data_IF_603474551394
#
_entry.id   IF_603474551394
#
_cell.length_a   1.000
_cell.length_b   1.000
_cell.length_c   1.000
_cell.angle_alpha   90.00
_cell.angle_beta   90.00
_cell.angle_gamma   90.00
#
_symmetry.space_group_name_H-M   'P 1'
#
loop_
_entity.id
_entity.type
_entity.pdbx_description
1 polymer ?
#
# COMPACT_ATOMS: atom_id res chain seq x y z
N UNK A 1 -6.76 -11.03 0.23
CA UNK A 1 -7.25 -12.03 -0.58
C UNK A 1 -6.46 -13.31 -0.93
N UNK A 2 -5.62 -14.67 -0.82
CA UNK A 2 -5.24 -15.23 -1.71
C UNK A 2 -5.66 -16.38 -1.72
N UNK A 3 -5.84 -17.12 -2.46
CA UNK A 3 -6.24 -18.60 -3.43
C UNK A 3 -5.03 -19.47 -3.75
N UNK A 4 -4.25 -20.14 -2.81
CA UNK A 4 -3.17 -20.67 -2.96
C UNK A 4 -3.65 -21.89 -4.38
N UNK A 5 -2.90 -22.67 -4.82
CA UNK A 5 -2.91 -23.47 -5.85
C UNK A 5 -2.45 -25.01 -4.90
N UNK A 6 -3.80 -25.53 -4.94
CA UNK A 6 -3.02 -26.76 -3.98
C UNK A 6 -3.71 -28.34 -4.49
N UNK A 7 -3.44 -28.37 -5.82
CA UNK A 7 -4.42 -29.29 -7.25
C UNK A 7 -3.23 -29.86 -7.67
N UNK A 8 -2.68 -30.85 -8.04
CA UNK A 8 -2.02 -31.40 -8.69
C UNK A 8 -1.99 -31.13 -10.30
N UNK A 9 -1.82 -30.64 -11.01
CA UNK A 9 -1.47 -30.16 -12.88
C UNK A 9 -2.73 -29.29 -12.76
N UNK A 10 -2.89 -28.17 -11.64
CA UNK A 10 -4.29 -27.33 -12.35
C UNK A 10 -3.90 -26.05 -12.98
N UNK A 11 -4.68 -25.85 -14.01
CA UNK A 11 -4.01 -24.61 -15.03
C UNK A 11 -5.06 -23.74 -14.70
N UNK A 12 -6.36 -23.90 -13.74
CA UNK A 12 -6.94 -23.17 -13.47
C UNK A 12 -7.49 -23.15 -11.74
N UNK A 13 -8.03 -21.72 -10.95
CA UNK A 13 -8.60 -21.86 -9.81
C UNK A 13 -9.81 -21.56 -9.55
N UNK A 14 -10.87 -21.92 -8.78
CA UNK A 14 -12.25 -21.16 -8.55
C UNK A 14 -11.75 -20.19 -7.52
N UNK A 15 -11.79 -18.91 -7.77
CA UNK A 15 -12.01 -17.73 -6.66
C UNK A 15 -13.15 -17.15 -6.55
N UNK A 16 -13.43 -16.93 -5.50
CA UNK A 16 -15.08 -16.25 -5.32
C UNK A 16 -14.72 -15.03 -4.47
N UNK A 17 -15.17 -13.86 -5.08
CA UNK A 17 -15.58 -12.55 -5.06
C UNK A 17 -16.39 -11.86 -4.24
N UNK A 18 -16.75 -11.35 -3.07
CA UNK A 18 -17.92 -11.15 -2.44
C UNK A 18 -18.65 -10.10 -3.02
N UNK A 19 -19.73 -9.75 -3.19
CA UNK A 19 -20.51 -8.77 -3.67
C UNK A 19 -20.41 -7.71 -2.28
N UNK A 20 -20.13 -6.22 -2.57
CA UNK A 20 -20.45 -5.14 -2.15
C UNK A 20 -19.26 -5.01 -1.67
N UNK A 21 -18.16 -5.45 -2.32
CA UNK A 21 -15.85 -5.15 -2.23
C UNK A 21 -15.64 -5.58 -3.21
N UNK A 22 -15.00 -4.59 -4.04
CA UNK A 22 -14.11 -4.70 -5.16
C UNK A 22 -12.38 -4.96 -4.56
N UNK A 23 -12.22 -5.69 -5.69
CA UNK A 23 -10.84 -6.08 -5.25
C UNK A 23 -9.90 -5.82 -6.86
N UNK A 24 -8.53 -6.05 -6.35
CA UNK A 24 -8.01 -5.65 -7.94
C UNK A 24 -7.02 -6.93 -7.55
N UNK A 25 -6.42 -7.11 -8.82
CA UNK A 25 -5.92 -8.06 -9.24
C UNK A 25 -4.31 -7.48 -9.04
N UNK A 26 -3.42 -8.27 -9.19
CA UNK A 26 -1.54 -8.03 -9.43
C UNK A 26 -1.22 -7.29 -10.28
N UNK A 27 -2.13 -7.06 -11.29
CA UNK A 27 -1.68 -5.97 -12.52
C UNK A 27 -2.93 -4.23 -12.37
N UNK A 28 -3.87 -4.64 -11.04
CA UNK A 28 -4.25 -3.42 -10.96
C UNK A 28 -5.85 -3.25 -11.85
N UNK A 29 -6.38 -4.81 -12.40
CA UNK A 29 -7.55 -4.66 -12.53
C UNK A 29 -9.00 -5.23 -11.53
N UNK A 30 -9.82 -4.19 -12.16
CA UNK A 30 -10.70 -4.84 -11.11
C UNK A 30 -11.86 -6.28 -11.25
N UNK A 31 -11.42 -7.19 -10.31
CA UNK A 31 -12.08 -8.26 -10.47
C UNK A 31 -13.87 -7.90 -10.09
N UNK A 32 -14.21 -8.84 -10.93
CA UNK A 32 -15.97 -8.69 -10.95
C UNK A 32 -16.28 -9.55 -10.34
N UNK A 33 -17.61 -9.41 -8.95
CA UNK A 33 -18.22 -10.43 -8.12
C UNK A 33 -18.62 -11.29 -8.33
N UNK A 34 -18.73 -12.39 -7.64
CA UNK A 34 -18.79 -13.64 -8.03
C UNK A 34 -17.59 -14.88 -7.80
N UNK A 35 -18.43 -15.93 -8.41
CA UNK A 35 -17.33 -16.92 -8.76
C UNK A 35 -16.49 -16.66 -10.22
N UNK A 36 -15.46 -16.80 -9.77
CA UNK A 36 -14.33 -16.82 -11.58
C UNK A 36 -13.38 -18.08 -11.52
N UNK A 37 -13.22 -18.10 -12.68
CA UNK A 37 -12.28 -19.00 -13.07
C UNK A 37 -11.38 -18.58 -13.37
N UNK A 38 -10.26 -18.23 -12.51
CA UNK A 38 -8.18 -17.93 -12.51
C UNK A 38 -7.89 -18.81 -13.32
N UNK A 39 -7.23 -18.43 -14.38
CA UNK A 39 -5.95 -19.30 -15.14
C UNK A 39 -4.84 -19.47 -14.02
N UNK A 40 -4.40 -20.44 -14.07
CA UNK A 40 -2.56 -20.15 -13.56
C UNK A 40 -1.91 -20.77 -14.30
N UNK A 41 -0.50 -20.75 -14.16
CA UNK A 41 0.56 -21.24 -14.33
C UNK A 41 1.43 -21.46 -13.04
N UNK A 42 2.68 -22.36 -13.18
CA UNK A 42 3.51 -22.75 -11.92
C UNK A 42 4.64 -22.07 -11.11
N UNK A 43 4.24 -20.12 -12.15
CA UNK A 43 4.64 -19.30 -11.41
C UNK A 43 3.67 -18.86 -10.55
N UNK A 44 2.03 -18.62 -10.71
CA UNK A 44 1.44 -17.55 -10.21
C UNK A 44 1.08 -18.15 -9.08
N UNK A 45 0.99 -17.40 -8.13
CA UNK A 45 0.44 -16.40 -6.70
C UNK A 45 -1.21 -15.99 -6.59
N UNK A 46 -2.11 -16.70 -6.97
CA UNK A 46 -3.33 -15.63 -6.84
C UNK A 46 -3.49 -14.43 -5.99
N UNK A 47 -3.74 -13.53 -6.02
CA UNK A 47 -3.30 -12.83 -4.59
C UNK A 47 -4.50 -11.43 -5.65
N UNK A 48 -5.38 -11.54 -4.34
CA UNK A 48 -6.35 -10.30 -5.02
C UNK A 48 -5.67 -9.22 -3.67
N UNK A 49 -6.28 -7.73 -3.88
CA UNK A 49 -6.08 -6.67 -2.99
C UNK A 49 -7.72 -5.90 -3.07
N UNK A 50 -7.91 -5.42 -1.74
CA UNK A 50 -9.01 -5.10 -1.80
C UNK A 50 -9.58 -3.91 -1.78
N UNK A 51 -10.41 -2.80 -2.73
CA UNK A 51 -10.10 -1.68 -3.17
C UNK A 51 -10.58 -0.96 -1.87
N UNK A 52 -9.94 0.11 -1.61
CA UNK A 52 -10.37 0.80 0.09
C UNK A 52 -8.99 0.58 0.87
N UNK A 53 -7.93 0.04 0.30
CA UNK A 53 -6.97 -0.49 1.53
C UNK A 53 -5.80 0.06 0.96
N UNK A 54 -5.07 0.54 1.87
CA UNK A 54 -3.37 0.89 1.70
C UNK A 54 -2.53 -0.24 2.41
N UNK A 55 -1.42 -0.69 1.82
CA UNK A 55 -0.36 -1.42 2.34
C UNK A 55 0.58 -1.25 2.38
N UNK A 56 1.57 -0.97 3.30
CA UNK A 56 2.57 -1.04 3.60
C UNK A 56 3.33 -2.23 3.25
N UNK A 57 4.48 -1.86 2.74
CA UNK A 57 5.55 -2.88 2.09
C UNK A 57 7.04 -2.22 2.17
N UNK A 58 8.15 -3.41 2.74
CA UNK A 58 8.86 -3.15 2.70
C UNK A 58 9.17 -4.01 0.95
N UNK A 59 9.56 -3.18 -0.02
CA UNK A 59 10.23 -3.38 -1.48
C UNK A 59 11.64 -4.38 -1.25
N UNK A 60 12.69 -3.71 -0.78
CA UNK A 60 13.76 -3.97 -0.61
C UNK A 60 14.28 -5.25 -0.25
N UNK A 61 14.79 -6.31 -1.45
CA UNK A 61 14.83 -7.61 -0.63
C UNK A 61 16.07 -7.37 0.04
N UNK A 62 16.12 -8.02 1.18
CA UNK A 62 17.36 -8.88 2.07
C UNK A 62 17.93 -10.10 2.75
N UNK A 63 18.12 -10.81 2.86
CA UNK A 63 18.87 -11.71 3.19
C UNK A 63 17.74 -12.40 4.80
N UNK A 64 17.35 -11.40 5.33
CA UNK A 64 16.98 -11.45 6.36
C UNK A 64 15.64 -9.87 7.04
N UNK A 65 14.63 -10.43 7.85
CA UNK A 65 13.82 -9.22 8.13
C UNK A 65 14.38 -8.12 9.35
N UNK A 66 15.66 -8.80 9.84
CA UNK A 66 16.52 -8.04 10.70
C UNK A 66 17.35 -6.86 9.85
N UNK A 67 17.60 -7.16 8.82
CA UNK A 67 18.22 -6.51 7.73
C UNK A 67 17.32 -5.84 7.04
N UNK A 68 15.94 -5.89 6.90
CA UNK A 68 14.98 -4.81 6.47
C UNK A 68 14.79 -4.14 7.95
N UNK A 69 14.88 -3.92 8.55
CA UNK A 69 14.65 -3.07 9.99
C UNK A 69 14.61 -1.96 9.79
N UNK A 70 15.43 -1.72 8.94
CA UNK A 70 16.10 -0.06 8.62
C UNK A 70 15.72 0.23 7.26
N UNK A 71 14.97 -0.64 6.49
CA UNK A 71 14.76 -0.40 5.12
C UNK A 71 13.05 0.49 5.16
N UNK A 72 13.22 1.72 3.97
CA UNK A 72 12.17 2.40 3.75
C UNK A 72 10.83 1.36 3.09
N UNK A 73 9.54 2.15 3.46
CA UNK A 73 8.32 1.49 3.06
C UNK A 73 7.65 2.11 1.68
N UNK A 74 7.54 0.97 0.89
CA UNK A 74 6.11 1.62 -0.15
C UNK A 74 5.03 1.36 0.41
N UNK A 75 4.42 2.43 -0.55
CA UNK A 75 2.75 2.37 0.21
C UNK A 75 2.13 1.97 -1.49
N UNK A 76 1.26 0.42 -1.35
CA UNK A 76 0.42 0.43 -2.05
C UNK A 76 -0.73 1.01 -1.77
N UNK A 77 -1.65 1.95 -2.12
CA UNK A 77 -2.77 2.12 -2.11
C UNK A 77 -3.77 1.47 -3.28
N UNK A 78 -4.39 1.24 -2.72
CA UNK A 78 -5.70 0.43 -3.61
C UNK A 78 -7.07 1.14 -3.42
N UNK A 79 -7.27 2.48 -4.29
CA UNK A 79 -8.51 3.20 -3.99
C UNK A 79 -9.93 2.27 -4.75
N UNK A 80 -10.90 2.83 -3.44
CA UNK A 80 -12.16 2.18 -3.52
C UNK A 80 -12.88 2.90 -4.85
N UNK A 81 -12.86 2.75 -6.31
CA UNK A 81 -13.21 3.87 -7.44
C UNK A 81 -15.00 4.03 -6.88
N UNK A 82 -15.93 3.90 -5.73
CA UNK A 82 -17.01 4.23 -5.34
C UNK A 82 -16.77 5.48 -4.28
N UNK A 83 -15.90 5.25 -3.52
CA UNK A 83 -15.55 6.20 -2.39
C UNK A 83 -14.47 7.10 -2.95
N UNK A 84 -13.44 6.92 -3.31
CA UNK A 84 -12.26 7.53 -4.18
C UNK A 84 -11.22 7.85 -2.71
N UNK A 85 -11.82 6.64 -2.31
CA UNK A 85 -10.86 6.38 -0.84
C UNK A 85 -10.16 5.03 -0.27
N UNK A 86 -8.67 5.21 0.37
CA UNK A 86 -8.44 4.09 1.00
C UNK A 86 -8.04 4.45 2.39
N UNK A 87 -7.92 3.27 3.06
CA UNK A 87 -7.35 3.32 4.72
C UNK A 87 -6.38 2.14 4.57
N UNK A 88 -5.17 2.28 5.89
CA UNK A 88 -4.47 1.47 6.50
C UNK A 88 -3.65 1.96 7.43
N UNK A 89 -3.17 0.67 7.88
CA UNK A 89 -2.16 0.83 9.20
C UNK A 89 -0.92 0.44 8.91
N UNK A 90 0.09 1.10 10.08
CA UNK A 90 1.27 0.70 9.79
C UNK A 90 1.97 0.44 11.56
N UNK A 91 2.31 -0.71 12.16
CA UNK A 91 2.35 -0.55 13.23
C UNK A 91 4.17 -1.02 13.49
N UNK A 92 5.04 -0.32 14.09
CA UNK A 92 6.15 -0.25 14.46
C UNK A 92 6.60 -0.87 15.86
N UNK A 93 7.70 -1.66 16.40
CA UNK A 93 8.66 -1.58 17.28
C UNK A 93 9.74 -1.51 17.06
N UNK A 94 10.59 -2.55 17.88
CA UNK A 94 12.00 -2.95 17.96
C UNK A 94 12.26 -4.43 17.94
N UNK A 95 10.88 -4.69 17.59
CA UNK A 95 10.84 -6.45 17.01
C UNK A 95 11.21 -7.28 17.80
N UNK A 96 11.93 -7.30 18.89
CA UNK A 96 12.72 -8.10 19.83
C UNK A 96 12.04 -8.25 21.28
N UNK A 97 11.50 -6.99 21.38
CA UNK A 97 11.67 -7.01 22.95
C UNK A 97 10.08 -6.69 23.28
N UNK A 98 9.97 -6.59 24.87
CA UNK A 98 8.47 -6.50 25.20
C UNK A 98 8.43 -4.91 25.26
N UNK A 99 8.87 -3.96 25.21
CA UNK A 99 8.46 -2.78 25.55
C UNK A 99 7.61 -1.93 24.87
N UNK A 100 7.00 -2.99 23.65
CA UNK A 100 6.03 -2.03 23.09
C UNK A 100 4.32 -2.57 24.42
N UNK A 101 4.94 -3.42 25.24
CA UNK A 101 3.83 -3.92 25.92
C UNK A 101 3.90 -2.97 27.30
N UNK A 102 5.34 -3.17 27.90
CA UNK A 102 5.78 -2.49 29.03
C UNK A 102 5.83 -0.98 29.27
N UNK A 103 6.58 -0.80 28.31
CA UNK A 103 6.84 0.81 28.00
C UNK A 103 5.97 1.77 27.11
N UNK A 104 5.09 1.62 25.78
CA UNK A 104 4.30 1.68 25.22
C UNK A 104 5.26 1.58 24.19
N UNK A 105 6.68 1.66 24.06
CA UNK A 105 7.47 1.96 22.42
C UNK A 105 7.01 0.75 21.18
N UNK A 106 6.18 1.69 20.88
CA UNK A 106 5.99 1.24 19.78
C UNK A 106 5.28 2.75 18.85
N UNK A 107 5.00 2.70 17.83
CA UNK A 107 4.10 3.71 16.81
C UNK A 107 2.94 2.76 15.83
N UNK A 108 1.86 3.46 15.92
CA UNK A 108 0.93 2.37 15.06
C UNK A 108 0.37 3.88 14.19
N UNK A 109 0.60 3.47 13.53
CA UNK A 109 0.38 4.60 12.08
C UNK A 109 -1.14 4.43 11.62
N UNK A 110 -1.91 5.24 11.22
CA UNK A 110 -2.99 5.62 10.35
C UNK A 110 -2.67 6.07 8.67
N UNK A 111 -2.64 5.84 8.23
CA UNK A 111 -2.39 5.86 6.60
C UNK A 111 -4.20 5.99 5.92
N UNK A 112 -4.84 7.56 5.27
CA UNK A 112 -5.89 7.51 4.97
C UNK A 112 -5.17 8.41 3.64
N UNK A 113 -6.00 7.80 2.41
CA UNK A 113 -6.02 8.17 0.76
C UNK A 113 -7.40 9.39 0.67
N UNK A 114 -7.73 10.39 0.96
CA UNK A 114 -9.09 10.84 0.10
C UNK A 114 -9.22 11.77 -0.40
N UNK A 115 -9.89 11.66 -1.43
CA UNK A 115 -9.76 12.90 -2.59
C UNK A 115 -8.62 13.51 -3.32
N UNK A 116 -7.79 12.47 -3.44
CA UNK A 116 -6.43 12.57 -3.81
C UNK A 116 -5.42 13.38 -2.66
N UNK A 117 -5.55 13.29 -1.93
CA UNK A 117 -5.04 13.49 -0.59
C UNK A 117 -4.42 12.61 0.05
N UNK A 118 -3.36 12.37 0.16
CA UNK A 118 -2.92 10.98 0.81
C UNK A 118 -2.47 11.61 2.14
N UNK A 119 -2.72 11.02 3.67
CA UNK A 119 -2.22 11.77 4.55
C UNK A 119 -1.64 10.41 5.94
N UNK A 120 -1.03 10.98 6.16
CA UNK A 120 -0.10 9.82 7.39
C UNK A 120 0.25 10.44 8.89
N UNK A 121 -0.96 9.84 9.74
CA UNK A 121 -0.71 10.15 10.89
C UNK A 121 -0.71 9.16 12.26
N UNK A 122 -0.04 9.76 13.31
CA UNK A 122 0.69 9.20 14.18
C UNK A 122 -0.66 8.41 15.08
N UNK A 123 -1.34 7.25 15.61
CA UNK A 123 -2.08 6.85 15.92
C UNK A 123 -1.44 6.69 17.72
N UNK A 124 -1.59 5.16 17.97
CA UNK A 124 -1.12 4.60 19.58
C UNK A 124 0.46 4.62 19.50
N UNK A 125 0.71 4.88 20.78
CA UNK A 125 2.70 4.43 20.99
C UNK A 125 3.37 5.63 21.53
N UNK A 126 4.25 5.61 22.53
CA UNK A 126 4.97 6.63 22.58
C UNK A 126 6.44 6.31 21.91
N UNK A 127 6.61 5.70 20.99
CA UNK A 127 8.19 4.74 20.36
C UNK A 127 8.48 5.79 19.88
N UNK A 128 9.73 6.14 19.81
CA UNK A 128 10.80 6.76 18.55
C UNK A 128 10.90 6.48 17.24
N UNK A 129 9.45 5.29 17.23
CA UNK A 129 9.49 5.11 15.55
C UNK A 129 8.93 5.92 14.82
N UNK A 130 10.03 6.42 14.19
CA UNK A 130 8.91 7.33 12.77
C UNK A 130 9.03 6.25 11.49
N UNK A 131 7.57 6.80 10.52
CA UNK A 131 7.25 6.01 9.39
C UNK A 131 8.27 6.43 8.26
N UNK A 132 9.45 5.66 7.80
CA UNK A 132 10.00 6.40 6.25
C UNK A 132 9.39 5.66 4.92
N UNK A 133 8.73 6.41 4.17
CA UNK A 133 8.48 6.01 2.62
C UNK A 133 9.54 6.33 1.82
N UNK A 134 9.68 5.79 0.72
CA UNK A 134 10.47 5.78 -0.31
C UNK A 134 9.81 6.16 -1.47
N UNK A 135 8.50 5.22 -1.46
CA UNK A 135 7.35 5.74 -2.74
C UNK A 135 5.89 5.12 -2.59
N UNK A 136 5.24 5.47 -3.06
CA UNK A 136 3.54 5.21 -3.25
C UNK A 136 3.46 5.15 -4.76
N UNK A 137 2.45 3.64 -4.58
CA UNK A 137 1.83 3.31 -5.79
C UNK A 137 0.66 3.30 -5.68
N UNK A 138 -0.41 4.49 -6.86
CA UNK A 138 -2.13 4.34 -6.34
C UNK A 138 -2.60 3.57 -7.85
N UNK A 139 -3.41 2.78 -7.18
CA UNK A 139 -3.81 1.56 -7.79
C UNK A 139 -5.23 2.09 -7.66
N UNK A 140 -6.19 2.20 -9.35
CA UNK A 140 -7.76 2.29 -9.38
C UNK A 140 -7.29 3.71 -10.25
N UNK A 141 -6.53 4.58 -10.45
CA UNK A 141 -6.67 5.97 -11.07
C UNK A 141 -6.82 5.80 -12.40
N UNK A 142 -8.05 6.31 -12.81
CA UNK A 142 -8.68 7.14 -14.09
C UNK A 142 -7.94 7.96 -14.56
N UNK A 143 -6.95 7.95 -15.28
CA UNK A 143 -6.19 9.00 -16.01
C UNK A 143 -7.23 10.45 -16.21
N UNK A 144 -6.86 11.65 -15.59
CA UNK A 144 -7.59 12.72 -15.86
C UNK A 144 -7.73 13.28 -17.56
N UNK A 145 -8.59 13.83 -17.93
CA UNK A 145 -8.57 13.83 -19.99
C UNK A 145 -7.77 14.57 -19.83
N UNK A 146 -6.93 15.91 -19.18
CA UNK A 146 -5.86 16.13 -19.34
C UNK A 146 -4.25 16.25 -19.04
N UNK A 147 -3.59 15.84 -19.44
CA UNK A 147 -2.17 15.81 -18.26
C UNK A 147 -1.20 17.10 -18.18
N UNK A 148 -2.25 17.42 -16.95
CA UNK A 148 -1.42 18.68 -16.69
C UNK A 148 -0.29 17.65 -15.82
N UNK A 149 1.02 18.90 -15.68
CA UNK A 149 2.25 18.20 -14.78
C UNK A 149 1.74 18.42 -13.45
N UNK A 150 1.50 17.65 -13.14
CA UNK A 150 1.47 17.10 -11.08
C UNK A 150 2.54 17.63 -10.71
N UNK A 151 2.06 19.16 -10.15
CA UNK A 151 3.19 19.79 -9.74
C UNK A 151 3.42 19.35 -8.02
N UNK A 152 4.28 18.03 -7.90
CA UNK A 152 4.74 17.91 -6.62
C UNK A 152 4.60 18.91 -5.62
N UNK A 153 4.16 19.09 -4.53
CA UNK A 153 4.01 19.72 -3.46
C UNK A 153 5.47 19.28 -2.92
N UNK A 154 6.24 20.19 -1.85
CA UNK A 154 7.43 19.97 -1.39
C UNK A 154 8.48 19.00 -1.46
N UNK A 155 7.48 17.65 -1.17
CA UNK A 155 8.08 16.36 -0.87
C UNK A 155 8.02 15.29 -2.22
N UNK A 156 7.42 15.54 -3.08
CA UNK A 156 7.63 14.66 -4.59
C UNK A 156 8.63 14.61 -5.38
N UNK A 157 9.12 14.16 -5.66
CA UNK A 157 10.55 13.68 -6.50
C UNK A 157 9.70 13.99 -8.26
N UNK A 158 9.09 12.87 -8.39
CA UNK A 158 8.09 12.20 -9.48
C UNK A 158 7.06 11.54 -9.72
N UNK A 159 6.12 12.06 -10.69
CA UNK A 159 4.71 11.15 -10.57
C UNK A 159 4.96 10.37 -12.00
N UNK A 160 4.77 8.65 -12.45
CA UNK A 160 5.47 8.02 -13.42
C UNK A 160 4.03 7.35 -13.41
N UNK A 161 3.44 6.95 -14.69
CA UNK A 161 2.74 5.98 -14.78
C UNK A 161 2.84 4.53 -15.48
N UNK A 162 2.84 3.32 -14.18
CA UNK A 162 3.58 2.09 -15.17
C UNK A 162 2.49 1.24 -14.89
N UNK A 163 2.01 0.75 -16.42
CA UNK A 163 0.84 0.29 -16.81
C UNK A 163 -0.74 0.96 -15.93
N UNK A 164 -1.12 0.19 -14.87
CA UNK A 164 -2.31 0.41 -13.84
C UNK A 164 -1.86 1.16 -12.71
N UNK A 165 -0.74 1.54 -12.35
CA UNK A 165 -0.27 2.16 -11.46
C UNK A 165 -0.04 3.32 -11.88
N UNK A 166 0.18 4.20 -10.84
CA UNK A 166 0.19 6.00 -10.89
C UNK A 166 1.66 5.50 -9.90
N UNK A 167 2.83 5.84 -9.77
CA UNK A 167 3.92 5.80 -8.99
C UNK A 167 4.49 7.02 -8.52
N UNK A 168 4.37 7.38 -7.48
CA UNK A 168 4.71 8.98 -6.78
C UNK A 168 6.35 8.27 -6.02
N UNK A 169 7.32 9.30 -6.61
CA UNK A 169 8.99 8.68 -5.67
C UNK A 169 8.95 9.69 -5.10
N UNK A 170 9.18 9.38 -3.37
CA UNK A 170 9.19 10.70 -2.41
C UNK A 170 10.69 11.49 -2.97
N UNK A 171 11.01 12.34 -2.65
CA UNK A 171 12.56 13.52 -2.22
C UNK A 171 13.17 12.15 -1.76
N UNK A 172 14.73 12.04 -1.25
CA UNK A 172 15.40 12.25 -0.39
C UNK A 172 15.56 12.65 1.21
N UNK A 173 15.01 12.29 2.19
CA UNK A 173 15.47 13.02 3.14
C UNK A 173 13.46 13.44 3.55
N UNK A 174 12.74 14.03 2.59
CA UNK A 174 11.14 13.91 2.91
C UNK A 174 10.37 12.85 3.42
N UNK A 175 11.28 11.46 3.38
CA UNK A 175 10.43 10.67 2.88
C UNK A 175 10.19 10.03 4.56
N UNK A 176 10.73 10.54 5.60
CA UNK A 176 10.47 10.19 6.96
C UNK A 176 9.44 11.15 7.55
N UNK A 177 8.26 10.73 8.03
CA UNK A 177 7.25 11.03 9.08
C UNK A 177 8.37 10.58 10.91
N UNK A 178 8.49 11.82 10.98
CA UNK A 178 8.95 11.82 12.74
C UNK A 178 7.78 11.22 13.24
N UNK A 179 7.98 10.53 14.93
CA UNK A 179 7.09 10.09 15.46
C UNK A 179 6.33 11.17 16.24
N UNK A 180 4.95 11.11 16.26
CA UNK A 180 4.32 11.96 16.29
C UNK A 180 3.76 13.36 15.38
N UNK A 181 4.45 13.42 14.56
CA UNK A 181 4.18 14.12 13.54
C UNK A 181 2.91 13.70 12.32
N UNK A 182 1.90 14.41 12.12
CA UNK A 182 1.19 14.56 10.66
C UNK A 182 2.22 14.97 9.54
N UNK A 183 1.72 14.17 8.44
CA UNK A 183 2.51 14.49 7.16
C UNK A 183 0.98 14.33 5.95
N UNK A 184 0.86 15.24 5.32
CA UNK A 184 0.01 15.12 4.36
C UNK A 184 0.62 15.40 2.55
N UNK A 185 0.38 14.86 2.18
CA UNK A 185 0.79 14.70 0.30
C UNK A 185 -0.57 14.90 -0.34
N UNK A 186 -0.67 16.00 -1.06
CA UNK A 186 -1.49 16.36 -2.09
C UNK A 186 -0.44 15.67 -3.46
N UNK A 187 -1.57 14.42 -3.72
CA UNK A 187 -1.03 13.44 -4.69
C UNK A 187 -1.77 14.12 -6.25
N UNK A 188 -2.95 14.19 -5.98
CA UNK A 188 -4.18 15.18 -6.97
C UNK A 188 -5.30 15.89 -6.97
N UNK A 189 -5.10 16.72 -7.67
CA UNK A 189 -5.49 18.31 -7.29
C UNK A 189 -7.38 18.13 -7.89
#
# INVERSE_FOLDING_TARGET
>A
MVRGVVEEGAKSVKVYFPRGTQWYSTTGELMSSGWQDVKVTMDDIPRYFRAGSIIPRKDTYRSSSKLMYKDTYTLYVYIDPESFSAEGYAYLDDTISYNSIHEDKHNFWKLTFNGGQLKISPGEGSGPYGLCIQQVNFIGIKPPHRSRSLGGGRALRRLRREGAEIVAEMLPGSACVPPFATQVFDVFP
#
